data_IF_965643212019
#
_entry.id   IF_965643212019
#
_cell.length_a   1.000
_cell.length_b   1.000
_cell.length_c   1.000
_cell.angle_alpha   90.00
_cell.angle_beta   90.00
_cell.angle_gamma   90.00
#
_symmetry.space_group_name_H-M   'P 1'
#
loop_
_entity.id
_entity.type
_entity.pdbx_description
1 polymer ?
#
# COMPACT_ATOMS: atom_id res chain seq x y z
N UNK A 1 -2.49 14.31 23.92
CA UNK A 1 -1.05 13.53 24.16
C UNK A 1 -1.71 12.57 22.84
N UNK A 2 -0.69 12.25 21.90
CA UNK A 2 -0.88 10.83 21.09
C UNK A 2 -1.02 9.62 21.23
N UNK A 3 -2.38 9.13 21.33
CA UNK A 3 -2.76 7.43 21.83
C UNK A 3 -1.54 6.56 21.64
N UNK A 4 -0.90 5.75 22.35
CA UNK A 4 -0.08 4.84 22.44
C UNK A 4 -0.12 3.58 22.85
N UNK A 5 -1.39 3.12 23.04
CA UNK A 5 -2.14 1.65 23.62
C UNK A 5 -2.67 1.35 22.33
N UNK A 6 -2.85 0.06 22.06
CA UNK A 6 -3.91 -0.62 21.23
C UNK A 6 -3.96 -1.69 21.67
N UNK A 7 -5.43 -2.23 21.45
CA UNK A 7 -5.41 -3.85 21.47
C UNK A 7 -4.63 -4.76 19.93
N UNK A 8 -4.75 -4.67 19.29
CA UNK A 8 -3.84 -5.10 18.17
C UNK A 8 -3.31 -3.62 16.90
N UNK A 9 -1.67 -3.97 17.43
CA UNK A 9 -0.83 -3.22 15.80
C UNK A 9 0.02 -4.40 14.87
N UNK A 10 -0.55 -3.50 13.82
CA UNK A 10 0.31 -4.80 12.48
C UNK A 10 1.39 -3.76 12.42
N UNK A 11 3.05 -4.84 12.23
CA UNK A 11 3.45 -4.17 11.50
C UNK A 11 3.95 -4.21 10.32
N UNK A 12 3.58 -3.45 8.99
CA UNK A 12 3.82 -3.97 7.85
C UNK A 12 2.55 -3.50 7.22
N UNK A 13 2.49 -2.39 6.32
CA UNK A 13 1.18 -1.56 5.40
C UNK A 13 1.04 -2.46 4.46
N UNK A 14 1.46 -3.36 3.88
CA UNK A 14 1.61 -4.29 2.62
C UNK A 14 -0.58 -4.82 2.45
N UNK A 15 -0.41 -5.59 1.83
CA UNK A 15 -1.55 -6.47 1.08
C UNK A 15 -2.33 -7.31 2.75
N UNK A 16 -1.01 -7.90 3.64
CA UNK A 16 -1.59 -8.68 4.44
C UNK A 16 -1.79 -7.96 5.70
N UNK A 17 -0.82 -6.66 5.86
CA UNK A 17 -1.08 -5.98 7.17
C UNK A 17 -2.01 -5.05 6.88
N UNK A 18 -2.57 -4.05 5.62
CA UNK A 18 -3.48 -3.41 5.77
C UNK A 18 -4.74 -4.08 5.55
N UNK A 19 -5.04 -4.99 5.01
CA UNK A 19 -6.43 -6.13 5.07
C UNK A 19 -6.75 -6.21 6.54
N UNK A 20 -5.83 -7.00 6.82
CA UNK A 20 -5.65 -7.46 8.93
C UNK A 20 -6.26 -6.09 9.98
N UNK A 21 -5.57 -4.93 9.47
CA UNK A 21 -5.82 -3.43 10.20
C UNK A 21 -7.64 -3.56 10.10
N UNK A 22 -7.73 -3.27 8.76
CA UNK A 22 -9.13 -2.87 8.30
C UNK A 22 -10.30 -3.86 9.13
N UNK A 23 -9.86 -5.25 9.47
CA UNK A 23 -10.85 -6.18 9.43
C UNK A 23 -10.49 -6.21 11.19
N UNK A 24 -9.71 -5.71 11.87
CA UNK A 24 -9.89 -6.03 13.25
C UNK A 24 -10.31 -4.62 13.96
N UNK A 25 -10.17 -3.34 12.83
CA UNK A 25 -10.82 -2.15 13.05
C UNK A 25 -12.61 -2.73 13.09
N UNK A 26 -13.09 -3.27 12.37
CA UNK A 26 -14.23 -3.12 12.07
C UNK A 26 -15.24 -4.23 12.62
N UNK A 27 -13.84 -5.22 13.39
CA UNK A 27 -14.20 -5.71 14.50
C UNK A 27 -14.46 -5.29 16.02
N UNK A 28 -14.05 -3.95 15.93
CA UNK A 28 -13.92 -2.89 16.85
C UNK A 28 -13.10 -3.19 18.24
N UNK A 29 -12.19 -3.75 17.68
CA UNK A 29 -10.45 -3.37 17.90
C UNK A 29 -9.80 -1.92 17.87
N UNK A 30 -9.20 -1.43 19.13
CA UNK A 30 -8.81 -0.64 18.45
C UNK A 30 -7.05 -0.67 17.52
N UNK A 31 -6.98 -0.04 16.92
CA UNK A 31 -5.68 -0.80 15.81
C UNK A 31 -4.94 0.19 15.00
N UNK A 32 -3.41 -0.17 15.38
CA UNK A 32 -2.87 0.52 14.59
C UNK A 32 -1.98 -0.46 13.36
N UNK A 33 -1.68 0.09 12.42
CA UNK A 33 -0.29 -0.17 11.61
C UNK A 33 0.67 0.69 10.90
N UNK A 34 1.79 -0.17 11.98
CA UNK A 34 2.69 0.48 11.51
C UNK A 34 3.45 0.36 9.71
N UNK A 35 4.19 1.31 9.00
CA UNK A 35 4.49 2.03 7.57
C UNK A 35 5.64 2.18 8.03
N UNK A 36 6.78 1.65 7.30
CA UNK A 36 8.61 2.43 6.73
C UNK A 36 8.31 3.28 6.11
N UNK A 37 7.69 3.14 4.42
CA UNK A 37 7.51 3.09 3.36
C UNK A 37 6.40 3.79 2.34
N UNK A 38 5.82 2.60 2.11
CA UNK A 38 4.54 3.02 1.22
C UNK A 38 3.93 2.20 1.79
N UNK A 39 2.36 2.84 2.29
CA UNK A 39 0.85 2.06 2.29
C UNK A 39 0.63 1.31 1.03
N UNK A 40 0.46 -0.02 1.13
CA UNK A 40 -0.24 -1.09 -0.02
C UNK A 40 1.30 -2.00 -0.25
N UNK A 41 2.53 -1.62 0.41
CA UNK A 41 3.51 -2.58 0.60
C UNK A 41 4.00 -2.36 -1.60
N UNK A 42 5.04 -3.64 -1.20
CA UNK A 42 5.51 -3.68 -2.46
C UNK A 42 4.05 -4.16 -4.00
N UNK A 43 3.49 -4.91 -3.66
CA UNK A 43 2.19 -5.23 -4.64
C UNK A 43 1.22 -3.75 -4.63
N UNK A 44 1.20 -2.90 -4.17
CA UNK A 44 0.52 -1.75 -5.38
C UNK A 44 1.72 -0.71 -5.47
N UNK A 45 2.97 -0.98 -5.11
CA UNK A 45 4.04 0.15 -5.54
C UNK A 45 4.56 -0.18 -6.24
N UNK A 46 5.09 -1.33 -6.90
CA UNK A 46 6.16 -2.08 -7.47
C UNK A 46 6.08 -3.00 -8.05
N UNK A 47 4.52 -4.17 -7.47
CA UNK A 47 4.39 -5.71 -8.24
C UNK A 47 3.04 -5.95 -8.58
N UNK A 48 2.28 -6.03 -7.87
CA UNK A 48 1.10 -6.83 -8.50
C UNK A 48 0.08 -5.78 -9.33
N UNK A 49 0.20 -4.48 -8.59
CA UNK A 49 -0.73 -3.80 -9.31
C UNK A 49 -0.24 -2.81 -10.86
N UNK A 50 1.22 -2.21 -10.74
CA UNK A 50 1.67 -1.77 -11.83
C UNK A 50 1.91 -2.76 -13.33
N UNK A 51 2.06 -3.96 -12.27
CA UNK A 51 2.34 -5.33 -13.75
C UNK A 51 1.03 -5.53 -14.16
N UNK A 52 -0.18 -5.88 -13.51
CA UNK A 52 -1.47 -6.21 -14.30
C UNK A 52 -1.76 -4.71 -15.12
N UNK A 53 -1.54 -3.66 -14.58
CA UNK A 53 -1.56 -2.52 -15.42
C UNK A 53 -0.65 -1.92 -16.66
N UNK A 54 0.17 -2.78 -16.79
CA UNK A 54 1.34 -3.06 -17.94
C UNK A 54 0.50 -4.53 -19.16
N UNK A 55 0.15 -5.23 -18.30
CA UNK A 55 -0.23 -6.60 -18.94
C UNK A 55 -1.48 -6.13 -19.76
N UNK A 56 -2.07 -5.38 -19.00
CA UNK A 56 -4.00 -4.30 -19.37
C UNK A 56 -3.31 -3.80 -20.86
N UNK A 57 -2.62 -2.79 -21.12
CA UNK A 57 -2.17 -2.22 -22.03
C UNK A 57 -1.44 -3.06 -23.23
N UNK A 58 -0.92 -4.39 -22.96
CA UNK A 58 -0.34 -4.89 -24.01
C UNK A 58 -1.12 -6.02 -24.43
N UNK A 59 -2.47 -6.46 -23.38
CA UNK A 59 -3.46 -6.94 -24.14
C UNK A 59 -4.24 -6.35 -24.83
N UNK A 60 -4.54 -5.07 -24.93
CA UNK A 60 -5.02 -3.98 -25.78
C UNK A 60 -4.51 -4.27 -27.16
N UNK A 61 -3.71 -3.44 -26.95
CA UNK A 61 -2.48 -3.53 -27.88
C UNK A 61 -2.25 -4.81 -28.85
N UNK A 62 -2.56 -5.80 -28.29
CA UNK A 62 -2.45 -7.17 -29.12
C UNK A 62 -3.95 -7.45 -29.40
N UNK A 63 -5.01 -6.99 -28.84
CA UNK A 63 -6.25 -6.78 -29.78
C UNK A 63 -6.07 -6.00 -31.07
N UNK A 64 -5.63 -4.85 -30.76
CA UNK A 64 -5.52 -3.95 -31.93
C UNK A 64 -4.97 -4.23 -33.06
N UNK A 65 -3.97 -4.80 -32.52
CA UNK A 65 -3.10 -5.65 -33.83
C UNK A 65 -3.79 -6.91 -34.70
N UNK A 66 -4.38 -7.59 -34.03
CA UNK A 66 -5.48 -8.62 -34.18
C UNK A 66 -6.69 -8.38 -34.67
N UNK A 67 -7.22 -7.28 -34.70
CA UNK A 67 -8.44 -6.65 -34.72
C UNK A 67 -9.38 -7.27 -36.19
N UNK A 68 -9.21 -7.91 -37.17
CA UNK A 68 -9.32 -8.64 -38.08
C UNK A 68 -10.00 -10.08 -37.54
N UNK A 69 -9.76 -10.44 -36.79
CA UNK A 69 -10.14 -11.83 -35.93
C UNK A 69 -11.17 -11.54 -35.28
N UNK A 70 -12.18 -10.26 -34.82
CA UNK A 70 -13.10 -10.22 -34.51
C UNK A 70 -13.85 -9.20 -35.51
N UNK A 71 -13.82 -9.12 -36.75
CA UNK A 71 -14.46 -8.16 -37.62
C UNK A 71 -14.39 -6.42 -37.54
N UNK A 72 -13.16 -6.54 -36.62
CA UNK A 72 -12.99 -4.96 -36.93
C UNK A 72 -11.59 -4.67 -37.92
N UNK A 73 -11.71 -3.78 -37.83
CA UNK A 73 -10.57 -3.25 -38.65
C UNK A 73 -9.47 -1.65 -37.42
N UNK A 74 -8.62 -1.69 -37.70
CA UNK A 74 -7.73 -1.01 -36.79
C UNK A 74 -6.46 -0.51 -38.04
N UNK A 75 -5.98 0.74 -37.91
CA UNK A 75 -5.38 1.55 -38.67
C UNK A 75 -4.01 2.46 -37.50
N UNK A 76 -2.67 2.18 -38.48
CA UNK A 76 -1.98 3.00 -37.75
C UNK A 76 -1.77 3.15 -36.36
N UNK A 77 -1.33 1.48 -35.84
CA UNK A 77 -1.26 1.19 -34.28
C UNK A 77 0.56 1.27 -34.13
N UNK A 78 0.27 2.20 -32.97
CA UNK A 78 1.29 2.80 -32.26
C UNK A 78 1.21 2.67 -30.57
N UNK A 79 2.26 2.76 -29.94
CA UNK A 79 2.37 2.71 -28.80
C UNK A 79 3.33 3.89 -28.07
N UNK A 80 3.21 4.67 -26.94
CA UNK A 80 4.30 5.13 -26.63
C UNK A 80 4.41 4.23 -25.04
N UNK A 81 5.52 3.64 -25.17
CA UNK A 81 6.25 3.38 -23.65
C UNK A 81 5.90 4.56 -22.26
N UNK A 82 6.01 5.43 -22.72
CA UNK A 82 6.44 6.00 -21.52
C UNK A 82 4.99 6.78 -20.79
N UNK A 83 3.84 6.98 -21.95
CA UNK A 83 2.60 6.96 -21.23
C UNK A 83 2.10 5.61 -20.93
N UNK A 84 2.76 4.55 -21.22
CA UNK A 84 1.90 3.20 -20.32
C UNK A 84 2.50 3.04 -19.55
N UNK A 85 3.49 3.40 -18.97
CA UNK A 85 4.32 3.18 -17.72
C UNK A 85 3.69 4.53 -16.82
N UNK A 86 3.46 5.55 -17.22
CA UNK A 86 2.98 6.72 -16.40
C UNK A 86 1.31 6.35 -16.14
N UNK A 87 0.85 5.64 -16.97
CA UNK A 87 -0.61 4.82 -16.99
C UNK A 87 -0.28 3.44 -15.45
N UNK A 88 0.49 3.20 -15.70
CA UNK A 88 0.66 2.03 -14.77
C UNK A 88 0.93 2.71 -13.15
N UNK A 89 1.62 3.86 -13.15
CA UNK A 89 1.87 4.51 -11.82
C UNK A 89 0.68 5.33 -11.70
N UNK A 90 -0.34 6.15 -12.50
CA UNK A 90 -1.27 6.25 -12.01
C UNK A 90 -2.31 5.64 -11.48
N UNK A 91 -2.42 4.02 -11.62
CA UNK A 91 -3.39 2.89 -11.79
C UNK A 91 -2.84 2.82 -9.37
N UNK A 92 -1.62 2.67 -9.67
CA UNK A 92 -0.60 2.53 -8.25
C UNK A 92 -1.29 3.72 -7.46
N UNK A 93 -0.70 4.81 -7.70
CA UNK A 93 -1.11 6.06 -7.28
C UNK A 93 -2.18 5.71 -6.26
N UNK A 94 -3.64 5.81 -7.71
CA UNK A 94 -5.45 5.91 -7.03
C UNK A 94 -5.28 4.92 -6.21
N UNK A 95 -5.24 3.45 -6.04
CA UNK A 95 -5.36 2.10 -5.41
C UNK A 95 -4.59 2.72 -3.85
N UNK A 96 -2.94 3.31 -3.33
CA UNK A 96 -2.58 3.55 -2.50
C UNK A 96 -3.48 4.59 -1.99
N UNK A 97 -3.80 5.70 -2.91
CA UNK A 97 -4.40 6.72 -1.79
C UNK A 97 -6.13 5.79 -1.04
N UNK A 98 -6.68 5.02 -1.83
CA UNK A 98 -7.67 4.07 -1.55
C UNK A 98 -7.52 3.61 -0.47
N UNK A 99 -6.00 2.85 0.10
CA UNK A 99 -5.88 2.27 1.00
C UNK A 99 -5.87 3.18 2.21
N UNK A 100 -5.28 4.51 2.22
CA UNK A 100 -4.98 5.45 2.84
C UNK A 100 -6.57 5.98 3.22
N UNK A 101 -7.68 6.14 2.37
CA UNK A 101 -8.76 6.42 2.75
C UNK A 101 -9.49 5.25 3.46
N UNK A 102 -9.10 4.06 3.27
CA UNK A 102 -10.06 3.19 3.96
C UNK A 102 -9.65 2.97 5.30
N UNK A 103 -8.07 2.94 5.64
CA UNK A 103 -7.58 3.24 6.85
C UNK A 103 -8.14 4.40 7.77
N UNK A 104 -8.58 5.73 7.35
CA UNK A 104 -8.65 6.45 8.01
C UNK A 104 -10.37 6.12 8.25
N UNK A 105 -11.22 5.92 7.19
CA UNK A 105 -12.70 5.81 7.50
C UNK A 105 -13.25 4.32 8.29
N UNK A 106 -11.95 3.47 8.60
CA UNK A 106 -12.23 2.51 9.49
C UNK A 106 -11.60 3.26 10.61
N UNK A 107 -10.91 4.13 11.05
CA UNK A 107 -10.46 4.93 12.25
C UNK A 107 -9.11 3.99 12.82
N UNK A 108 -8.25 3.45 11.85
CA UNK A 108 -7.06 2.67 12.06
C UNK A 108 -6.21 3.58 12.00
N UNK A 109 -5.24 4.16 13.20
CA UNK A 109 -4.01 4.50 13.18
C UNK A 109 -2.90 4.05 12.40
N UNK A 110 -2.43 5.39 11.78
CA UNK A 110 -1.11 4.62 10.98
C UNK A 110 -0.06 5.72 12.06
N UNK A 111 0.95 4.42 12.01
CA UNK A 111 2.13 4.72 12.18
C UNK A 111 3.41 4.92 11.48
N UNK A 112 4.21 5.90 11.65
CA UNK A 112 5.09 6.09 10.46
C UNK A 112 6.54 6.24 10.96
N UNK A 113 7.39 4.96 10.60
CA UNK A 113 8.94 5.02 10.67
C UNK A 113 8.87 3.32 10.62
N UNK A 114 10.17 2.91 11.45
CA UNK A 114 10.42 1.74 11.42
C UNK A 114 10.27 0.40 12.35
N UNK A 115 9.83 -0.37 12.63
CA UNK A 115 9.34 -0.84 13.80
C UNK A 115 10.01 -1.68 14.62
N UNK A 116 10.54 -1.80 15.67
CA UNK A 116 11.51 -2.82 16.55
C UNK A 116 10.61 -3.80 17.39
N UNK A 117 10.12 -4.93 17.78
CA UNK A 117 9.68 -5.01 19.10
C UNK A 117 10.61 -5.48 19.76
N UNK A 118 10.37 -4.84 21.32
CA UNK A 118 11.61 -4.81 22.21
C UNK A 118 11.16 -5.78 23.31
N UNK A 119 9.56 -6.09 23.55
CA UNK A 119 8.82 -6.98 24.47
C UNK A 119 7.92 -7.45 23.80
N UNK A 120 7.01 -8.48 24.45
CA UNK A 120 5.87 -9.11 23.56
C UNK A 120 4.59 -8.45 23.47
N UNK A 121 4.74 -7.36 24.23
CA UNK A 121 3.22 -6.35 23.90
C UNK A 121 3.52 -4.72 23.88
N UNK A 122 4.93 -4.69 23.30
CA UNK A 122 5.48 -3.38 23.05
C UNK A 122 6.44 -3.37 21.57
N UNK A 123 6.30 -2.32 21.08
CA UNK A 123 7.16 -1.64 20.10
C UNK A 123 7.83 -0.50 20.25
N UNK A 124 8.83 -0.38 19.60
CA UNK A 124 9.47 0.97 19.42
C UNK A 124 9.70 1.52 17.65
N UNK A 125 9.35 2.46 17.55
CA UNK A 125 9.36 2.68 16.11
C UNK A 125 10.02 4.06 16.63
N UNK A 126 11.15 3.94 15.10
CA UNK A 126 12.19 4.87 15.09
C UNK A 126 11.95 5.85 13.99
N UNK A 127 12.34 6.79 13.04
CA UNK A 127 11.97 7.19 12.02
C UNK A 127 12.83 5.68 10.71
N UNK A 128 12.23 5.75 9.93
CA UNK A 128 12.48 5.02 8.26
C UNK A 128 14.26 4.92 8.17
N UNK A 129 15.23 4.39 8.29
CA UNK A 129 16.37 4.21 8.50
C UNK A 129 17.36 3.97 7.28
N UNK A 130 16.42 4.13 6.00
CA UNK A 130 17.04 4.23 4.75
C UNK A 130 15.83 5.33 3.88
N UNK A 131 15.88 6.35 2.72
CA UNK A 131 14.88 6.91 2.49
C UNK A 131 13.70 5.95 1.19
N UNK A 132 12.89 6.04 1.58
CA UNK A 132 11.91 5.67 0.68
C UNK A 132 12.14 5.68 -0.78
N UNK A 133 11.88 3.86 -1.23
CA UNK A 133 12.01 3.98 -3.13
C UNK A 133 11.27 4.59 -3.55
N UNK A 134 11.53 5.30 -5.25
CA UNK A 134 10.92 6.25 -5.96
C UNK A 134 10.00 4.68 -6.83
N UNK A 135 8.83 5.21 -7.04
CA UNK A 135 8.16 6.72 -7.07
C UNK A 135 7.68 6.75 -5.67
N UNK A 136 7.12 8.14 -4.88
CA UNK A 136 6.79 8.12 -3.69
C UNK A 136 5.35 8.71 -3.55
N UNK A 137 4.35 7.88 -3.17
CA UNK A 137 3.29 8.14 -2.77
C UNK A 137 3.20 9.36 -1.49
N UNK A 138 2.03 9.94 -1.53
CA UNK A 138 2.14 11.04 -0.05
C UNK A 138 1.67 10.29 0.92
N UNK A 139 2.30 10.65 2.43
CA UNK A 139 1.67 9.60 3.58
C UNK A 139 0.82 10.28 3.79
N UNK A 140 0.12 9.88 4.81
CA UNK A 140 -0.84 9.86 6.06
C UNK A 140 -0.82 11.60 5.81
N UNK A 141 -1.66 12.01 6.51
CA UNK A 141 -1.26 13.67 7.05
C UNK A 141 -1.83 13.11 8.30
N UNK A 142 -2.40 12.41 8.77
CA UNK A 142 -3.08 12.15 10.33
C UNK A 142 -1.91 11.10 10.96
N UNK A 143 -0.86 10.85 10.19
CA UNK A 143 0.27 9.81 10.98
C UNK A 143 1.19 9.97 11.97
N UNK A 144 0.92 9.29 13.12
CA UNK A 144 1.58 9.53 14.15
C UNK A 144 3.19 8.77 14.19
N UNK A 145 4.30 9.51 14.80
CA UNK A 145 5.57 9.37 14.59
C UNK A 145 6.09 8.48 15.21
N UNK A 146 7.89 8.30 15.37
CA UNK A 146 8.19 7.83 16.27
C UNK A 146 7.99 8.18 17.70
N UNK A 147 8.18 6.38 18.63
CA UNK A 147 7.83 6.62 19.70
C UNK A 147 7.43 5.14 20.35
N UNK A 148 7.30 4.88 21.64
CA UNK A 148 7.17 3.55 21.93
C UNK A 148 5.48 3.41 22.09
N UNK A 149 5.09 2.15 21.59
CA UNK A 149 3.35 1.78 21.46
C UNK A 149 3.20 0.82 22.08
N UNK A 150 2.31 -0.04 22.36
CA UNK A 150 1.61 -0.97 22.84
C UNK A 150 0.57 -1.39 22.59
N UNK A 151 0.43 -2.90 22.33
CA UNK A 151 -0.91 -3.63 22.00
C UNK A 151 -0.90 -4.90 22.68
N UNK A 152 -2.16 -5.60 22.99
CA UNK A 152 -2.46 -6.41 23.60
C UNK A 152 -1.94 -8.11 22.14
N UNK A 153 -2.37 -7.89 21.34
CA UNK A 153 -1.52 -8.59 19.74
C UNK A 153 -0.86 -7.64 19.34
N UNK A 154 0.38 -8.22 19.00
CA UNK A 154 1.01 -7.95 17.62
C UNK A 154 1.46 -8.92 16.47
N UNK A 155 0.77 -8.42 15.49
CA UNK A 155 0.86 -8.78 13.52
C UNK A 155 2.01 -8.53 13.37
N UNK A 156 2.80 -9.20 12.65
CA UNK A 156 3.68 -9.30 11.81
C UNK A 156 3.54 -9.76 10.34
N UNK A 157 3.35 -8.40 9.64
CA UNK A 157 3.14 -8.69 7.84
C UNK A 157 4.27 -7.58 7.40
N UNK A 158 5.19 -7.85 7.65
CA UNK A 158 6.26 -7.31 7.20
C UNK A 158 6.65 -7.47 5.35
N UNK A 159 6.24 -8.31 5.24
CA UNK A 159 6.75 -8.76 3.42
C UNK A 159 7.36 -9.67 3.56
N UNK A 160 8.08 -9.84 2.10
CA UNK A 160 9.21 -10.01 1.19
C UNK A 160 10.57 -8.73 1.18
#
# INVERSE_FOLDING_TARGET
MADTSFDIIIIGGGPGGYVAAIRAAQLGFKTAVVEREHLGGICLNWGCIPTKALLRSAEIYHYMKHAKNYGLSADNISFDPAAVVQRSRGVSGRLNGGVTMLLKKNKVSVIWGEAKLTKPNEIVVSAPSKPAVQPQNPEPKDKLGPGTYTAKNIIIATGA
#
